data_IF_096156564220
#
_entry.id   IF_096156564220
#
_cell.length_a   1.000
_cell.length_b   1.000
_cell.length_c   1.000
_cell.angle_alpha   90.00
_cell.angle_beta   90.00
_cell.angle_gamma   90.00
#
_symmetry.space_group_name_H-M   'P 1'
#
loop_
_entity.id
_entity.type
_entity.pdbx_description
1 polymer ?
#
# COMPACT_ATOMS: atom_id res chain seq x y z
N UNK A 1 5.24 -2.64 45.24
CA UNK A 1 4.45 -1.46 44.79
C UNK A 1 4.67 -1.87 43.11
N UNK A 2 3.95 -1.67 42.49
CA UNK A 2 3.50 -0.97 40.88
C UNK A 2 2.56 -2.01 40.02
N UNK A 3 1.68 -2.03 40.41
CA UNK A 3 0.08 -2.80 40.00
C UNK A 3 -0.32 -1.84 38.44
N UNK A 4 0.52 -2.84 37.57
CA UNK A 4 0.44 -2.62 35.95
C UNK A 4 -0.87 -2.62 35.61
N UNK A 5 -2.38 -1.61 35.29
CA UNK A 5 -3.47 -1.47 35.21
C UNK A 5 -3.58 -1.52 33.96
N UNK A 6 -3.23 -3.29 33.39
CA UNK A 6 -3.89 -3.31 31.57
C UNK A 6 -5.38 -2.94 31.90
N UNK A 7 -5.99 -1.77 31.39
CA UNK A 7 -7.48 -1.27 30.90
C UNK A 7 -7.15 -2.24 29.54
N UNK A 8 -7.82 -3.77 29.45
CA UNK A 8 -8.48 -4.69 28.78
C UNK A 8 -9.12 -3.42 27.77
N UNK A 9 -8.34 -3.53 26.65
CA UNK A 9 -9.22 -2.35 25.57
C UNK A 9 -10.40 -3.42 25.10
N UNK A 10 -11.90 -2.68 25.19
CA UNK A 10 -13.07 -2.86 24.97
C UNK A 10 -12.87 -3.87 23.56
N UNK A 11 -12.79 -5.35 23.51
CA UNK A 11 -12.81 -5.77 22.38
C UNK A 11 -14.07 -5.61 21.95
N UNK A 12 -13.77 -4.79 20.44
CA UNK A 12 -14.65 -4.13 19.95
C UNK A 12 -15.30 -5.18 18.85
N UNK A 13 -16.65 -5.04 18.61
CA UNK A 13 -17.44 -6.29 18.10
C UNK A 13 -16.36 -6.47 16.59
N UNK A 14 -17.18 -7.61 16.51
CA UNK A 14 -16.18 -8.86 14.71
C UNK A 14 -16.00 -7.36 13.80
N UNK A 15 -17.35 -6.81 13.51
CA UNK A 15 -17.89 -6.34 12.49
C UNK A 15 -17.27 -4.78 12.55
N UNK A 16 -17.39 -4.01 13.32
CA UNK A 16 -16.30 -3.22 13.99
C UNK A 16 -15.09 -3.00 13.37
N UNK A 17 -14.03 -4.26 13.45
CA UNK A 17 -12.73 -4.08 13.11
C UNK A 17 -12.74 -4.58 11.58
N UNK A 18 -13.61 -5.62 10.79
CA UNK A 18 -13.61 -5.77 9.55
C UNK A 18 -13.94 -4.04 9.10
N UNK A 19 -15.23 -3.51 9.40
CA UNK A 19 -15.27 -2.52 8.53
C UNK A 19 -14.03 -1.47 8.67
N UNK A 20 -13.44 -1.24 9.87
CA UNK A 20 -12.59 -0.11 9.60
C UNK A 20 -11.44 -1.10 8.63
N UNK A 21 -10.93 -2.36 8.54
CA UNK A 21 -9.96 -2.57 7.48
C UNK A 21 -10.12 -2.63 6.14
N UNK A 22 -12.11 -2.64 6.13
CA UNK A 22 -12.28 -2.46 4.32
C UNK A 22 -11.72 -0.77 4.13
N UNK A 23 -12.24 0.19 5.06
CA UNK A 23 -12.85 1.83 4.80
C UNK A 23 -10.59 1.97 5.13
N UNK A 24 -10.01 1.42 5.15
CA UNK A 24 -8.76 1.56 5.49
C UNK A 24 -7.80 0.97 3.87
N UNK A 25 -8.66 -0.21 3.96
CA UNK A 25 -7.76 -0.49 2.25
C UNK A 25 -8.82 -0.08 1.03
N UNK A 26 -9.69 0.49 1.24
CA UNK A 26 -10.42 1.42 0.30
C UNK A 26 -9.56 2.53 0.35
N UNK A 27 -9.43 3.41 1.01
CA UNK A 27 -8.49 4.69 1.36
C UNK A 27 -7.47 4.32 0.86
N UNK A 28 -6.90 3.24 0.93
CA UNK A 28 -5.34 3.22 0.46
C UNK A 28 -5.29 2.48 -1.02
N UNK A 29 -6.62 2.00 -1.26
CA UNK A 29 -6.35 2.25 -3.27
C UNK A 29 -6.61 2.88 -3.97
N UNK A 30 -7.18 4.13 -3.34
CA UNK A 30 -7.57 5.52 -3.48
C UNK A 30 -6.34 6.21 -3.50
N UNK A 31 -5.08 5.78 -2.43
CA UNK A 31 -3.98 7.08 -2.24
C UNK A 31 -3.09 6.26 -3.43
N UNK A 32 -3.16 5.13 -3.54
CA UNK A 32 -2.27 4.55 -4.86
C UNK A 32 -2.65 4.71 -5.89
N UNK A 33 -4.21 4.79 -6.34
CA UNK A 33 -4.32 5.20 -7.66
C UNK A 33 -4.10 6.77 -7.91
N UNK A 34 -4.10 7.82 -7.15
CA UNK A 34 -3.95 9.26 -6.80
C UNK A 34 -2.22 8.81 -7.11
N UNK A 35 -1.56 8.14 -6.41
CA UNK A 35 -0.22 8.20 -6.46
C UNK A 35 0.58 7.89 -7.59
N UNK A 36 0.04 7.01 -8.28
CA UNK A 36 0.33 6.49 -9.68
C UNK A 36 -0.03 7.52 -11.04
N UNK A 37 -0.81 8.70 -10.66
CA UNK A 37 -1.10 9.39 -11.49
C UNK A 37 0.34 10.61 -11.49
N UNK A 38 1.24 10.34 -10.96
CA UNK A 38 2.57 10.89 -10.31
C UNK A 38 3.44 10.23 -10.99
N UNK A 39 3.98 10.49 -12.09
CA UNK A 39 4.97 9.64 -12.99
C UNK A 39 6.10 10.51 -13.74
N UNK A 40 6.94 10.04 -14.01
CA UNK A 40 8.14 10.35 -14.41
C UNK A 40 7.99 8.90 -15.86
N UNK A 41 7.41 9.57 -17.11
CA UNK A 41 7.52 9.02 -18.29
C UNK A 41 8.75 8.41 -18.78
N UNK A 42 9.34 7.04 -18.39
CA UNK A 42 9.70 6.14 -18.21
C UNK A 42 9.78 5.12 -18.96
N UNK A 43 11.10 4.84 -20.12
CA UNK A 43 10.05 3.06 -21.12
C UNK A 43 11.13 2.37 -20.52
N UNK A 44 11.03 0.85 -20.65
CA UNK A 44 9.14 0.76 -20.54
C UNK A 44 8.59 0.73 -19.75
N UNK A 45 8.87 1.01 -18.33
CA UNK A 45 7.70 1.16 -17.38
C UNK A 45 7.93 2.39 -16.74
N UNK A 46 6.83 3.16 -16.58
CA UNK A 46 7.23 4.28 -16.03
C UNK A 46 7.41 4.32 -14.04
N UNK A 47 8.34 5.33 -13.78
CA UNK A 47 8.62 5.46 -11.90
C UNK A 47 7.72 6.15 -11.76
N UNK A 48 6.49 5.09 -10.48
CA UNK A 48 5.58 6.38 -10.06
C UNK A 48 5.63 6.32 -8.64
N UNK A 49 5.37 7.37 -8.29
CA UNK A 49 4.94 7.24 -6.71
C UNK A 49 3.89 6.49 -6.01
N UNK A 50 3.52 5.43 -6.77
CA UNK A 50 2.75 4.30 -6.71
C UNK A 50 3.64 3.21 -5.77
N UNK A 51 5.07 2.77 -6.16
CA UNK A 51 5.54 1.87 -5.44
C UNK A 51 5.81 2.77 -3.62
N UNK A 52 6.18 3.83 -3.91
CA UNK A 52 5.99 4.93 -2.25
C UNK A 52 4.77 4.39 -1.21
N UNK A 53 3.86 4.68 -2.42
CA UNK A 53 2.67 4.92 -1.64
C UNK A 53 2.46 3.27 -1.03
N UNK A 54 2.44 2.45 -1.60
CA UNK A 54 2.89 1.06 -1.55
C UNK A 54 3.23 0.31 -0.23
N UNK A 55 4.74 1.00 -0.09
CA UNK A 55 5.51 0.82 1.08
C UNK A 55 5.17 1.33 2.16
N UNK A 56 4.68 2.47 2.23
CA UNK A 56 3.71 3.48 3.07
C UNK A 56 2.78 2.43 3.75
N UNK A 57 2.02 2.10 2.95
CA UNK A 57 0.93 1.59 3.35
C UNK A 57 0.95 0.11 4.37
N UNK A 58 2.09 -0.51 3.41
CA UNK A 58 2.61 -1.80 4.01
C UNK A 58 3.18 -1.87 5.53
N UNK A 59 4.06 -1.19 5.27
CA UNK A 59 4.83 -0.60 7.15
C UNK A 59 3.68 0.22 7.73
N UNK A 60 3.13 1.06 7.71
CA UNK A 60 2.30 1.74 8.55
C UNK A 60 0.73 0.87 8.91
N UNK A 61 0.28 0.06 8.01
CA UNK A 61 -1.13 -0.98 8.12
C UNK A 61 -1.06 -1.93 8.24
N UNK A 62 0.10 -2.96 8.22
CA UNK A 62 0.58 -4.58 8.22
C UNK A 62 -0.01 -4.60 6.86
N UNK A 63 0.67 -6.19 6.57
CA UNK A 63 0.66 -6.87 5.54
C UNK A 63 -1.41 -7.48 5.01
N UNK A 64 -2.28 -7.10 5.95
CA UNK A 64 -3.79 -7.77 5.72
C UNK A 64 -4.28 -6.36 4.83
N UNK A 65 -4.16 -4.94 5.64
CA UNK A 65 -4.49 -4.08 4.61
C UNK A 65 -3.93 -3.93 3.34
N UNK A 66 -2.25 -3.51 3.71
CA UNK A 66 -1.20 -2.69 2.41
C UNK A 66 -2.03 -4.10 1.04
N UNK A 67 -1.72 -5.12 1.39
CA UNK A 67 -2.16 -6.29 0.43
C UNK A 67 -3.58 -6.30 -0.14
N UNK A 68 -4.45 -6.34 0.50
CA UNK A 68 -5.98 -5.73 0.39
C UNK A 68 -6.19 -4.09 -0.30
N UNK A 69 -5.02 -3.49 0.14
CA UNK A 69 -4.89 -2.29 -1.18
C UNK A 69 -4.83 -2.52 -2.24
N UNK A 70 -3.68 -3.21 -2.42
CA UNK A 70 -3.21 -3.31 -3.83
C UNK A 70 -4.21 -4.31 -4.96
N UNK A 71 -4.43 -5.54 -4.08
CA UNK A 71 -5.74 -6.54 -4.60
C UNK A 71 -6.54 -5.34 -5.02
N UNK A 72 -7.24 -4.47 -4.12
CA UNK A 72 -8.54 -3.86 -5.38
C UNK A 72 -7.97 -2.87 -6.05
N UNK A 73 -6.66 -1.99 -5.74
CA UNK A 73 -6.06 -1.57 -7.22
C UNK A 73 -5.82 -2.19 -8.42
N UNK A 74 -5.59 -3.83 -8.48
CA UNK A 74 -5.40 -4.18 -9.29
C UNK A 74 -6.57 -4.69 -9.78
N UNK A 75 -8.06 -5.06 -9.13
CA UNK A 75 -8.87 -5.26 -9.64
C UNK A 75 -10.06 -4.14 -10.28
N UNK A 76 -9.69 -2.62 -9.79
CA UNK A 76 -10.42 -1.49 -10.08
C UNK A 76 -9.61 -1.25 -11.61
N UNK A 77 -7.82 -1.55 -11.79
CA UNK A 77 -7.48 -1.52 -12.78
C UNK A 77 -7.87 -2.59 -13.91
N UNK A 78 -7.72 -3.72 -13.71
CA UNK A 78 -8.56 -4.84 -14.29
C UNK A 78 -9.93 -5.09 -14.96
N UNK A 79 -10.93 -4.05 -14.03
CA UNK A 79 -11.92 -4.05 -14.22
C UNK A 79 -12.07 -2.83 -15.48
N UNK A 80 -11.36 -2.08 -15.86
CA UNK A 80 -10.97 -0.62 -17.18
C UNK A 80 -11.04 0.37 -16.33
N UNK A 81 -11.03 0.27 -14.91
CA UNK A 81 -10.99 1.90 -14.13
C UNK A 81 -9.35 2.80 -14.89
N UNK A 82 -9.39 3.60 -15.05
CA UNK A 82 -8.10 4.72 -15.51
C UNK A 82 -7.49 4.34 -14.12
N UNK A 83 -7.34 3.59 -13.33
CA UNK A 83 -6.34 3.40 -12.45
C UNK A 83 -4.43 3.41 -12.43
N UNK A 84 -4.16 2.98 -13.29
CA UNK A 84 -3.09 2.68 -13.58
C UNK A 84 -2.56 4.00 -14.29
N UNK A 85 -1.31 4.02 -14.39
CA UNK A 85 -0.30 4.99 -15.06
C UNK A 85 -0.51 5.71 -16.16
N UNK A 86 -0.69 4.59 -16.96
CA UNK A 86 -1.05 5.12 -18.65
C UNK A 86 -2.99 4.86 -19.24
N UNK A 87 -3.56 4.54 -17.96
CA UNK A 87 -4.95 3.99 -18.03
C UNK A 87 -5.27 3.15 -17.42
N UNK A 88 -6.27 2.18 -17.76
CA UNK A 88 -7.14 1.12 -17.13
C UNK A 88 -7.10 -0.51 -18.13
N UNK A 89 -7.11 -1.46 -17.67
CA UNK A 89 -7.44 -2.88 -18.71
C UNK A 89 -6.57 -3.97 -19.18
N UNK A 90 -7.22 -4.90 -19.07
CA UNK A 90 -6.33 -6.57 -18.93
C UNK A 90 -5.26 -6.15 -19.45
N UNK A 91 -4.71 -5.58 -20.55
CA UNK A 91 -3.46 -5.27 -21.09
C UNK A 91 -2.62 -5.16 -20.39
N UNK A 92 -2.46 -4.24 -19.18
CA UNK A 92 -1.53 -4.45 -17.76
C UNK A 92 -1.33 -5.72 -17.63
N UNK A 93 -2.01 -6.85 -17.91
CA UNK A 93 -1.73 -7.77 -16.92
C UNK A 93 -0.94 -8.98 -18.07
N UNK A 94 -0.70 -8.75 -19.45
CA UNK A 94 -0.58 -9.43 -20.52
C UNK A 94 0.53 -8.65 -21.09
N UNK A 95 1.64 -7.90 -20.14
CA UNK A 95 2.81 -7.11 -20.57
C UNK A 95 3.61 -7.09 -19.55
N UNK A 96 4.76 -6.35 -19.73
CA UNK A 96 6.08 -6.35 -18.76
C UNK A 96 5.84 -5.57 -17.82
N UNK A 97 4.30 -4.59 -17.19
CA UNK A 97 3.96 -4.00 -16.47
C UNK A 97 2.92 -5.07 -15.48
N UNK A 98 3.09 -6.22 -16.50
CA UNK A 98 2.44 -7.56 -15.09
C UNK A 98 3.24 -7.64 -14.20
N UNK A 99 4.49 -8.00 -14.42
CA UNK A 99 5.19 -8.15 -13.47
C UNK A 99 5.64 -7.21 -12.55
N UNK A 100 5.73 -5.69 -12.99
CA UNK A 100 5.52 -4.98 -12.17
C UNK A 100 4.50 -5.41 -10.86
N UNK A 101 3.42 -5.00 -11.39
CA UNK A 101 2.13 -5.00 -10.59
C UNK A 101 1.62 -6.28 -9.40
N UNK A 102 2.36 -7.23 -9.56
CA UNK A 102 2.61 -8.70 -9.12
C UNK A 102 3.63 -8.41 -7.68
N UNK A 103 4.96 -8.10 -8.45
CA UNK A 103 6.03 -7.75 -7.88
C UNK A 103 5.56 -6.68 -6.78
N UNK A 104 4.98 -5.73 -6.86
CA UNK A 104 4.67 -4.88 -5.78
C UNK A 104 3.20 -5.79 -5.16
N UNK A 105 2.53 -6.55 -5.82
CA UNK A 105 1.59 -6.83 -4.49
C UNK A 105 2.27 -7.84 -3.43
N UNK A 106 3.51 -8.70 -4.20
CA UNK A 106 4.60 -9.04 -2.89
C UNK A 106 5.03 -8.47 -2.45
N UNK A 107 5.89 -7.29 -2.81
CA UNK A 107 6.46 -6.40 -1.99
C UNK A 107 5.76 -5.94 -0.95
N UNK A 108 3.90 -5.64 -1.18
CA UNK A 108 3.73 -5.03 -0.10
C UNK A 108 2.99 -6.01 1.05
N UNK A 109 3.15 -7.18 0.82
CA UNK A 109 2.66 -8.78 1.49
C UNK A 109 3.76 -8.97 2.09
N UNK A 110 5.20 -8.96 1.58
CA UNK A 110 6.30 -9.27 2.34
C UNK A 110 6.99 -8.10 3.29
N UNK A 111 7.03 -6.64 2.95
CA UNK A 111 7.09 -5.66 3.71
C UNK A 111 6.01 -5.22 5.04
N UNK A 112 4.57 -5.50 4.33
CA UNK A 112 3.68 -5.76 5.69
C UNK A 112 3.83 -6.76 6.48
N UNK A 113 4.63 -8.33 6.08
CA UNK A 113 4.26 -9.20 7.36
C UNK A 113 5.67 -8.66 8.11
N UNK A 114 6.85 -7.64 7.44
CA UNK A 114 8.18 -8.05 8.80
C UNK A 114 8.16 -6.44 9.32
N UNK A 115 6.84 -5.43 8.90
CA UNK A 115 6.10 -4.83 9.45
C UNK A 115 5.37 -5.23 10.89
N UNK A 116 4.35 -6.57 10.67
CA UNK A 116 3.47 -6.65 11.42
C UNK A 116 4.39 -7.39 12.57
N UNK A 117 5.95 -8.26 12.01
CA UNK A 117 6.34 -8.80 12.95
C UNK A 117 7.13 -7.71 13.95
N UNK A 118 7.18 -6.17 13.77
CA UNK A 118 7.29 -5.73 14.33
C UNK A 118 9.04 -4.55 14.21
N UNK A 119 9.05 -5.63 13.04
CA UNK A 119 10.46 -4.38 12.27
C UNK A 119 10.38 -3.10 12.30
N UNK A 120 8.95 -2.85 11.89
CA UNK A 120 8.65 -1.47 11.79
C UNK A 120 7.96 -0.34 12.60
N UNK A 121 7.88 -0.73 14.11
CA UNK A 121 7.39 -0.26 14.89
C UNK A 121 7.80 0.93 14.94
N UNK A 122 6.81 2.52 14.62
CA UNK A 122 6.79 3.51 15.82
C UNK A 122 7.20 4.70 15.58
N UNK A 123 8.21 5.15 14.80
CA UNK A 123 8.06 6.28 14.20
C UNK A 123 9.21 6.61 12.92
N UNK A 124 10.34 5.38 12.75
CA UNK A 124 10.89 5.20 11.37
C UNK A 124 10.65 4.82 10.28
N UNK A 125 9.44 3.65 10.53
CA UNK A 125 8.88 3.71 9.09
C UNK A 125 8.24 4.96 8.54
N UNK A 126 7.47 5.82 9.68
CA UNK A 126 6.55 7.48 9.02
C UNK A 126 8.04 7.98 8.32
N UNK A 127 9.27 8.28 8.87
CA UNK A 127 10.04 8.91 8.69
C UNK A 127 11.30 8.30 7.49
N UNK A 128 11.10 6.78 7.08
CA UNK A 128 11.67 6.17 6.02
C UNK A 128 10.52 6.60 4.62
N UNK A 129 9.57 6.35 4.62
CA UNK A 129 8.66 6.80 3.85
C UNK A 129 8.90 8.24 3.12
N UNK A 130 9.17 9.27 4.32
CA UNK A 130 9.01 10.87 4.23
C UNK A 130 10.13 11.14 3.55
N UNK A 131 11.63 10.57 3.89
CA UNK A 131 12.78 10.74 3.24
C UNK A 131 12.93 10.15 1.98
N UNK A 132 12.37 9.14 1.67
CA UNK A 132 12.38 8.22 0.73
C UNK A 132 11.73 9.08 -0.69
N UNK A 133 10.39 9.48 -0.41
CA UNK A 133 9.51 10.50 -0.58
C UNK A 133 10.10 11.35 -1.47
N UNK A 134 10.96 12.19 -0.60
CA UNK A 134 11.59 13.57 -0.51
C UNK A 134 12.59 13.23 -1.27
N UNK A 135 13.43 12.19 -1.59
CA UNK A 135 14.50 11.97 -2.77
C UNK A 135 14.70 11.69 -3.82
N UNK A 136 13.01 11.15 -4.48
CA UNK A 136 12.63 10.96 -5.71
C UNK A 136 12.43 12.67 -6.41
N UNK A 137 12.24 13.31 -5.76
CA UNK A 137 11.63 14.89 -6.02
C UNK A 137 12.40 15.33 -6.30
N UNK A 138 13.81 14.80 -6.45
CA UNK A 138 15.26 15.72 -6.73
C UNK A 138 15.75 15.40 -7.26
N UNK A 139 15.92 14.09 -8.23
CA UNK A 139 16.32 13.24 -8.71
C UNK A 139 15.63 13.22 -10.47
#
# INVERSE_FOLDING_TARGET
>A
MRFRTTVAAPAAPFHHRLARQAALALAGSALIALSARVQVPMWPVPMTLQTLAVLALALGCGARVAGGAVALYMLEGAAGLPVFASGGGLAYFAGPTAGYLFGCLAAALLAGALADRGWARGRRAAIAVASLGAASLIA
#
